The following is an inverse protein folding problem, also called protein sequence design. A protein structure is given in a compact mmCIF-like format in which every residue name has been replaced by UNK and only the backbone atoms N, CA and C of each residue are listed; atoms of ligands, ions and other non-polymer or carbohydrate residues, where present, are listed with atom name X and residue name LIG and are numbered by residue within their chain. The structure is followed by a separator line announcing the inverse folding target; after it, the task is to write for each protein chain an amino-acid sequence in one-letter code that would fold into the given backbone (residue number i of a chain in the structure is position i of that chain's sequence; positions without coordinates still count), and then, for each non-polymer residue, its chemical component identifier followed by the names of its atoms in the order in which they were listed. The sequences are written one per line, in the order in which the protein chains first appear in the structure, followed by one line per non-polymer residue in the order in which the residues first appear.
data_IF_331410225207
#
_entry.id   IF_331410225207
#
_cell.length_a   1.000
_cell.length_b   1.000
_cell.length_c   1.000
_cell.angle_alpha   90.00
_cell.angle_beta   90.00
_cell.angle_gamma   90.00
#
_symmetry.space_group_name_H-M   'P 1'
#
loop_
_entity.id
_entity.type
_entity.pdbx_description
1 polymer ?
#
# COMPACT_ATOMS: atom_id res chain seq x y z
N UNK A 1 0.18 17.88 -3.65
CA UNK A 1 0.71 17.10 -4.77
C UNK A 1 1.80 18.06 -5.75
N UNK A 2 1.49 19.05 -5.92
CA UNK A 2 2.18 19.73 -6.45
C UNK A 2 3.47 20.52 -5.69
N UNK A 3 3.40 21.05 -4.28
CA UNK A 3 4.20 20.88 -3.22
C UNK A 3 5.01 19.64 -2.88
N UNK A 4 4.85 18.34 -3.34
CA UNK A 4 5.70 17.02 -2.89
C UNK A 4 6.26 16.76 -4.39
N UNK A 5 5.82 16.89 -5.58
CA UNK A 5 6.65 16.97 -7.01
C UNK A 5 6.87 15.48 -7.09
N UNK A 6 7.88 15.38 -7.59
CA UNK A 6 8.28 13.75 -8.08
C UNK A 6 8.75 12.96 -7.16
N UNK A 7 8.68 13.33 -5.82
CA UNK A 7 9.21 12.13 -4.62
C UNK A 7 7.69 11.75 -3.86
N UNK A 8 6.81 11.73 -4.85
CA UNK A 8 5.12 11.38 -4.68
C UNK A 8 5.10 9.68 -4.88
N UNK A 9 5.30 8.88 -3.70
CA UNK A 9 5.41 7.70 -3.73
C UNK A 9 3.66 6.99 -4.34
N UNK A 10 2.56 7.44 -3.64
CA UNK A 10 1.44 6.70 -3.41
C UNK A 10 0.24 8.10 -2.82
N UNK A 11 -0.72 7.96 -3.70
CA UNK A 11 -1.69 8.58 -3.12
C UNK A 11 -3.25 8.22 -3.29
N UNK A 12 -4.10 8.45 -1.84
CA UNK A 12 -5.25 7.88 -2.52
C UNK A 12 -6.48 9.01 -1.87
N UNK A 13 -7.77 9.31 -1.53
CA UNK A 13 -8.63 9.76 -0.75
C UNK A 13 -7.92 10.88 -0.04
N UNK A 14 -7.72 10.05 0.79
CA UNK A 14 -7.20 10.38 2.58
C UNK A 14 -6.02 10.22 2.55
N UNK A 15 -5.19 9.82 2.21
CA UNK A 15 -3.65 9.24 1.94
C UNK A 15 -2.97 10.02 1.11
N UNK A 16 -1.78 10.27 1.62
CA UNK A 16 -0.15 10.62 0.79
C UNK A 16 0.92 9.82 1.20
N UNK A 17 1.68 9.45 0.19
CA UNK A 17 3.31 8.60 0.94
C UNK A 17 4.14 9.36 -0.68
N UNK A 18 5.28 9.84 0.70
CA UNK A 18 6.30 10.61 0.18
C UNK A 18 7.66 10.62 0.33
N UNK A 19 8.62 10.83 -0.51
CA UNK A 19 10.18 10.10 -0.05
C UNK A 19 10.22 11.85 0.37
N UNK A 20 10.91 11.38 1.71
CA UNK A 20 11.45 12.83 2.36
C UNK A 20 13.40 12.66 2.41
N UNK A 21 13.99 13.62 1.93
CA UNK A 21 15.73 13.36 2.74
C UNK A 21 15.50 13.59 3.93
N UNK A 22 16.62 12.99 4.93
CA UNK A 22 16.15 13.23 6.40
C UNK A 22 17.46 15.20 6.47
N UNK A 23 16.64 15.77 7.25
CA UNK A 23 16.49 16.99 7.62
C UNK A 23 16.22 18.01 6.47
N UNK A 24 15.70 17.61 5.51
CA UNK A 24 14.70 18.55 4.82
C UNK A 24 13.87 18.69 5.25
N UNK A 25 12.56 20.05 4.69
CA UNK A 25 11.40 20.54 5.84
C UNK A 25 10.34 19.24 4.87
N UNK A 26 9.37 19.50 6.45
CA UNK A 26 8.26 18.45 5.79
C UNK A 26 7.39 19.62 4.56
N UNK A 27 7.42 19.18 2.95
CA UNK A 27 6.42 20.18 1.93
C UNK A 27 4.99 19.90 2.45
N UNK A 28 4.52 19.32 3.63
CA UNK A 28 3.55 19.50 3.73
C UNK A 28 3.63 19.81 5.10
N UNK A 29 3.93 20.25 5.99
CA UNK A 29 4.18 20.98 7.66
C UNK A 29 2.96 22.02 7.68
N UNK A 30 2.98 22.22 6.60
CA UNK A 30 1.74 23.46 6.89
C UNK A 30 0.43 22.93 6.62
N UNK A 31 0.38 22.08 6.16
CA UNK A 31 -0.83 21.42 6.38
C UNK A 31 -1.35 20.05 7.14
N UNK A 32 -0.18 20.17 8.11
CA UNK A 32 -0.40 19.10 9.44
C UNK A 32 -1.07 19.39 10.05
N UNK A 33 -1.84 19.08 11.09
CA UNK A 33 -3.04 19.37 12.00
C UNK A 33 -3.99 17.82 12.62
N UNK A 34 -4.65 18.52 13.34
CA UNK A 34 -5.90 17.75 14.35
C UNK A 34 -7.23 18.15 13.79
N UNK A 35 -7.47 19.22 12.90
CA UNK A 35 -8.69 19.52 12.34
C UNK A 35 -8.97 19.09 11.35
N UNK A 36 -10.50 19.08 10.94
CA UNK A 36 -11.04 18.56 9.77
C UNK A 36 -10.31 19.05 8.35
N UNK A 37 -9.85 18.52 7.59
CA UNK A 37 -9.27 18.64 6.32
C UNK A 37 -7.87 18.90 6.46
N UNK A 38 -7.55 19.01 7.83
CA UNK A 38 -5.72 18.69 7.74
C UNK A 38 -4.71 17.01 7.97
N UNK A 39 -3.61 16.92 7.55
CA UNK A 39 -3.50 15.85 7.38
C UNK A 39 -2.38 15.17 8.22
N UNK A 40 -2.80 14.50 9.17
CA UNK A 40 -2.51 13.53 10.66
C UNK A 40 -1.71 12.88 10.15
N UNK A 41 -0.19 12.43 10.72
CA UNK A 41 0.72 11.39 10.32
C UNK A 41 0.48 10.16 10.93
N UNK A 42 0.24 9.25 10.21
CA UNK A 42 0.14 7.46 10.87
C UNK A 42 1.40 7.35 11.09
N UNK A 43 2.15 7.68 11.19
CA UNK A 43 3.62 7.06 11.62
C UNK A 43 3.71 7.90 13.62
N UNK A 44 3.91 6.87 14.37
CA UNK A 44 4.42 7.38 15.38
C UNK A 44 5.35 8.22 15.54
N UNK A 45 5.32 8.71 16.80
CA UNK A 45 7.12 9.75 16.93
C UNK A 45 8.52 8.42 16.98
N UNK A 46 9.27 9.08 16.64
CA UNK A 46 10.46 8.55 16.89
C UNK A 46 10.63 6.68 15.70
N UNK A 47 9.62 6.85 15.29
CA UNK A 47 9.86 5.80 13.87
C UNK A 47 9.64 6.40 12.54
N UNK A 48 10.09 6.07 11.76
CA UNK A 48 10.82 6.11 10.42
C UNK A 48 10.41 5.34 9.64
N UNK A 49 9.41 5.08 8.70
CA UNK A 49 8.83 4.31 7.43
C UNK A 49 10.47 4.18 6.75
N UNK A 50 11.23 2.92 6.45
CA UNK A 50 11.93 2.60 5.74
C UNK A 50 11.91 2.03 4.16
N UNK A 51 11.04 1.26 4.55
CA UNK A 51 10.56 0.50 2.91
C UNK A 51 8.84 0.71 2.65
N UNK A 52 8.34 0.77 1.47
CA UNK A 52 6.94 0.77 0.94
C UNK A 52 7.01 0.29 -0.32
N UNK A 53 5.86 -0.38 -0.11
CA UNK A 53 5.60 -0.97 -1.64
C UNK A 53 3.84 -0.71 -1.35
N UNK A 54 3.49 -1.13 -3.01
CA UNK A 54 1.88 -1.12 -3.77
C UNK A 54 1.59 -1.59 -4.74
N UNK A 55 1.15 -3.10 -4.97
CA UNK A 55 1.17 -3.83 -5.85
C UNK A 55 0.23 -2.81 -6.86
N UNK A 56 -1.06 -2.25 -5.90
CA UNK A 56 -2.49 -2.34 -6.80
C UNK A 56 -2.73 -1.19 -5.78
N UNK A 57 -3.84 0.08 -6.69
CA UNK A 57 -4.61 1.03 -6.21
C UNK A 57 -5.34 0.42 -4.68
N UNK A 58 -5.26 1.08 -3.53
CA UNK A 58 -5.81 0.48 -2.47
C UNK A 58 -5.31 -0.61 -1.24
N UNK A 59 -3.97 -1.38 -1.73
CA UNK A 59 -3.08 -2.31 -1.70
C UNK A 59 -2.09 -1.79 -1.63
N UNK A 60 -1.07 -1.26 0.38
CA UNK A 60 -0.17 -1.37 0.14
C UNK A 60 0.66 -1.50 1.48
N UNK A 61 1.80 -1.79 1.59
CA UNK A 61 2.43 -2.37 2.59
C UNK A 61 3.61 -1.35 3.18
N UNK A 62 4.41 -1.18 4.38
CA UNK A 62 5.45 -0.06 4.64
C UNK A 62 6.17 -1.43 6.05
N UNK A 63 7.29 -0.82 5.74
CA UNK A 63 8.24 -1.13 7.34
C UNK A 63 8.28 0.08 7.82
N UNK A 64 8.20 0.65 9.26
CA UNK A 64 8.78 1.37 10.22
C UNK A 64 9.66 0.90 11.32
N UNK A 65 10.23 1.41 11.05
CA UNK A 65 11.39 1.14 12.17
C UNK A 65 11.75 2.66 13.40
N UNK A 66 12.51 2.04 14.39
CA UNK A 66 12.77 2.95 15.12
C UNK A 66 13.82 3.02 15.95
N UNK A 67 14.43 3.74 16.58
CA UNK A 67 15.81 4.29 16.98
C UNK A 67 16.53 2.89 18.07
N UNK A 68 15.41 2.39 18.51
CA UNK A 68 15.61 1.18 19.30
C UNK A 68 16.06 -0.26 18.34
N UNK A 69 15.95 -0.35 16.98
CA UNK A 69 15.89 -1.75 16.21
C UNK A 69 14.68 -2.24 16.12
N UNK A 70 13.65 -1.56 16.75
CA UNK A 70 12.14 -2.39 16.62
C UNK A 70 11.77 -2.13 14.84
N UNK A 71 11.31 -3.25 14.55
CA UNK A 71 10.73 -3.18 12.85
C UNK A 71 8.75 -3.76 13.30
N UNK A 72 8.27 -2.86 12.58
CA UNK A 72 6.50 -3.11 12.38
C UNK A 72 6.35 -3.16 10.81
N UNK A 73 5.54 -3.85 10.77
CA UNK A 73 5.04 -3.99 9.30
C UNK A 73 3.31 -3.05 9.53
N UNK A 74 3.60 -2.17 8.42
CA UNK A 74 1.53 -2.23 8.29
C UNK A 74 0.92 -2.47 7.02
N UNK A 75 0.08 -3.60 6.93
CA UNK A 75 -0.42 -3.45 6.10
C UNK A 75 -1.88 -2.95 5.67
N UNK A 76 -2.35 -2.78 4.51
CA UNK A 76 -3.52 -1.97 4.59
C UNK A 76 -3.82 -2.75 3.01
N UNK A 77 -4.86 -3.34 3.23
CA UNK A 77 -5.53 -4.62 1.78
C UNK A 77 -6.73 -4.58 1.46
N UNK A 78 -7.12 -3.26 0.47
CA UNK A 78 -8.81 -3.07 0.60
C UNK A 78 -9.40 -4.20 0.05
N UNK A 79 -10.11 -4.71 -0.03
CA UNK A 79 -11.14 -5.85 -0.20
C UNK A 79 -10.81 -7.13 0.43
N UNK A 80 -9.33 -7.97 1.13
CA UNK A 80 -8.50 -8.44 2.09
C UNK A 80 -9.69 -8.46 3.18
N UNK A 81 -10.01 -9.31 4.62
CA UNK A 81 -10.30 -9.67 5.93
C UNK A 81 -8.58 -9.58 6.33
N UNK A 82 -8.10 -8.84 6.61
CA UNK A 82 -6.66 -9.29 7.19
C UNK A 82 -7.09 -9.86 8.84
N UNK A 83 -7.37 -11.04 8.73
CA UNK A 83 -6.92 -11.95 9.88
C UNK A 83 -5.41 -12.69 9.79
N UNK A 84 -5.48 -13.07 10.80
CA UNK A 84 -4.13 -13.99 11.33
C UNK A 84 -3.57 -14.76 10.16
N UNK A 85 -4.32 -15.38 8.96
CA UNK A 85 -4.05 -16.29 7.77
C UNK A 85 -3.89 -15.39 6.90
N UNK A 86 -4.37 -14.25 6.84
CA UNK A 86 -4.19 -13.32 5.60
C UNK A 86 -3.39 -12.40 5.40
N UNK A 87 -3.03 -12.36 6.90
CA UNK A 87 -1.93 -11.34 7.52
C UNK A 87 -0.23 -12.56 7.06
N UNK A 88 -0.42 -13.55 7.11
CA UNK A 88 0.85 -14.44 6.35
C UNK A 88 0.31 -14.60 5.20
N UNK A 89 -0.29 -14.49 4.44
CA UNK A 89 -0.17 -14.67 2.44
C UNK A 89 -0.08 -12.84 2.17
N UNK A 90 -1.06 -12.23 2.48
CA UNK A 90 -0.74 -10.99 2.10
C UNK A 90 0.11 -9.99 2.78
N UNK A 91 1.26 -10.20 3.34
CA UNK A 91 2.17 -9.17 4.01
C UNK A 91 3.42 -8.57 3.47
N UNK A 92 3.75 -8.04 3.38
CA UNK A 92 4.97 -6.82 3.22
C UNK A 92 6.01 -7.86 1.66
N UNK A 93 6.45 -8.87 2.46
CA UNK A 93 6.93 -9.80 1.48
C UNK A 93 7.15 -10.42 0.97
N UNK A 94 5.15 -10.50 0.33
CA UNK A 94 4.61 -11.09 -0.36
C UNK A 94 4.56 -10.08 -1.72
N UNK A 95 4.18 -8.93 -1.24
CA UNK A 95 3.17 -7.80 -2.11
C UNK A 95 5.22 -7.42 -2.33
N UNK A 96 5.91 -7.31 -2.24
CA UNK A 96 7.46 -7.08 -2.95
C UNK A 96 7.79 -8.32 -3.72
N UNK A 97 7.62 -9.40 -3.39
CA UNK A 97 8.18 -9.99 -4.50
C UNK A 97 6.89 -10.22 -5.63
N UNK A 98 5.73 -9.95 -5.37
CA UNK A 98 4.40 -10.00 -6.42
C UNK A 98 5.26 -8.66 -7.53
N UNK A 99 5.45 -7.20 -6.44
CA UNK A 99 5.87 -6.14 -7.42
C UNK A 99 7.24 -6.53 -8.60
N UNK A 100 8.41 -7.16 -7.55
CA UNK A 100 9.65 -7.43 -8.43
C UNK A 100 9.22 -8.32 -9.51
N UNK A 101 8.78 -9.20 -9.38
CA UNK A 101 8.51 -10.54 -10.78
C UNK A 101 7.59 -9.85 -11.41
N UNK A 102 6.82 -8.64 -11.28
CA UNK A 102 6.02 -7.60 -12.58
C UNK A 102 7.17 -6.79 -13.07
N UNK A 103 7.92 -6.14 -12.60
CA UNK A 103 8.89 -5.56 -12.99
C UNK A 103 10.03 -5.98 -13.69
N UNK A 104 10.65 -7.18 -13.44
CA UNK A 104 11.30 -7.82 -13.82
C UNK A 104 11.16 -8.97 -15.09
N UNK A 105 10.01 -9.39 -14.87
CA UNK A 105 9.79 -10.40 -15.92
C UNK A 105 8.11 -10.24 -16.14
N UNK A 106 7.57 -9.51 -15.89
CA UNK A 106 6.30 -8.91 -16.42
C UNK A 106 5.40 -10.11 -16.05
N UNK A 107 5.74 -11.08 -14.63
CA UNK A 107 4.73 -11.97 -14.43
C UNK A 107 3.56 -11.54 -13.64
N UNK A 108 2.54 -11.92 -13.71
CA UNK A 108 0.90 -11.76 -13.22
C UNK A 108 0.69 -12.75 -12.16
N UNK A 109 1.89 -12.89 -11.18
CA UNK A 109 1.82 -13.75 -9.80
C UNK A 109 0.59 -12.72 -8.79
N UNK A 110 0.01 -13.68 -8.15
CA UNK A 110 -0.97 -12.93 -7.19
C UNK A 110 -1.03 -13.81 -5.99
N UNK A 111 -1.29 -12.98 -4.95
CA UNK A 111 -1.45 -13.53 -3.48
C UNK A 111 -2.72 -13.94 -3.51
N UNK A 112 -2.65 -15.13 -2.55
CA UNK A 112 -4.47 -15.44 -2.56
C UNK A 112 -4.07 -15.58 -1.20
N UNK A 113 -5.74 -15.06 -0.49
CA UNK A 113 -5.83 -15.75 1.02
C UNK A 113 -7.66 -15.62 0.92
N UNK A 114 -7.64 -16.64 2.12
CA UNK A 114 -9.03 -17.08 2.32
C UNK A 114 -9.64 -15.57 3.32
N UNK A 115 -10.97 -16.17 3.08
CA UNK A 115 -11.78 -15.06 3.79
C UNK A 115 -13.45 -16.11 3.46
N UNK A 116 -13.75 -16.16 4.76
CA UNK A 116 -15.10 -16.76 5.04
C UNK A 116 -16.03 -15.82 4.79
N UNK A 117 -17.21 -16.08 3.84
CA UNK A 117 -17.96 -15.11 3.59
C UNK A 117 -19.93 -15.03 3.90
N UNK A 118 -20.55 -14.30 4.16
CA UNK A 118 -21.98 -14.83 4.36
C UNK A 118 -22.73 -14.85 2.95
N UNK A 119 -23.38 -15.51 2.70
CA UNK A 119 -24.39 -15.36 0.94
C UNK A 119 -25.75 -15.50 1.83
N UNK A 120 -26.41 -15.01 1.30
CA UNK A 120 -27.81 -14.82 1.50
C UNK A 120 -28.67 -15.55 0.41
N UNK A 121 -29.43 -16.64 0.40
CA UNK A 121 -29.98 -17.32 -0.46
C UNK A 121 -31.57 -17.40 0.05
N UNK A 122 -32.42 -16.95 -0.95
CA UNK A 122 -33.86 -17.93 -0.52
C UNK A 122 -34.18 -17.65 0.94
N UNK A 123 -34.40 -16.14 1.62
CA UNK A 123 -34.19 -16.03 3.04
C UNK A 123 -33.29 -16.75 4.01
N UNK A 124 -32.28 -17.69 3.75
CA UNK A 124 -31.38 -17.79 4.94
C UNK A 124 -29.72 -17.76 4.03
N UNK A 125 -29.17 -17.68 5.49
CA UNK A 125 -27.71 -16.91 5.93
C UNK A 125 -26.82 -18.29 5.68
N UNK A 126 -26.14 -18.94 4.83
CA UNK A 126 -24.94 -19.27 4.21
C UNK A 126 -23.89 -18.94 4.81
N UNK A 127 -22.87 -19.59 5.26
CA UNK A 127 -21.14 -19.08 5.33
C UNK A 127 -20.78 -20.32 4.29
N UNK A 128 -20.16 -19.78 3.45
CA UNK A 128 -19.21 -19.85 2.18
C UNK A 128 -17.45 -19.71 2.33
N UNK A 129 -16.61 -20.51 1.89
CA UNK A 129 -15.40 -19.90 1.85
C UNK A 129 -15.06 -19.01 0.35
N UNK A 130 -14.31 -17.93 0.41
CA UNK A 130 -14.49 -17.00 -0.65
C UNK A 130 -12.62 -17.03 -0.24
N UNK A 131 -11.38 -17.68 -1.67
CA UNK A 131 -10.44 -17.03 -1.85
C UNK A 131 -10.15 -15.89 -2.65
N UNK A 132 -9.31 -15.50 -2.37
CA UNK A 132 -9.42 -13.38 -2.42
C UNK A 132 -8.00 -13.79 -3.44
N UNK A 133 -8.15 -12.76 -4.13
CA UNK A 133 -6.92 -12.94 -5.40
C UNK A 133 -5.93 -11.39 -5.38
N UNK A 134 -5.11 -10.81 -4.70
CA UNK A 134 -4.36 -9.52 -4.69
C UNK A 134 -3.40 -10.04 -5.89
N UNK A 135 -3.18 -9.53 -7.22
CA UNK A 135 -2.12 -9.25 -7.84
C UNK A 135 -1.85 -7.52 -8.03
N UNK A 136 -0.67 -7.64 -9.05
CA UNK A 136 -0.36 -6.35 -9.42
C UNK A 136 -0.92 -5.77 -10.21
N UNK A 137 -1.60 -4.83 -10.08
CA UNK A 137 -2.82 -4.00 -10.90
C UNK A 137 -2.73 -2.77 -10.77
N UNK A 138 -2.49 -1.60 -11.68
CA UNK A 138 -2.74 -0.19 -11.99
C UNK A 138 -2.96 0.05 -13.33
N UNK A 139 -4.12 -0.22 -13.11
CA UNK A 139 -4.73 0.47 -14.84
C UNK A 139 -4.32 2.01 -15.71
N UNK A 140 -3.98 2.86 -14.05
CA UNK A 140 -3.59 4.02 -14.69
C UNK A 140 -2.22 4.12 -14.30
N UNK A 141 -1.27 3.86 -13.82
CA UNK A 141 0.26 3.91 -13.28
C UNK A 141 1.18 2.73 -14.20
N UNK A 142 2.07 3.15 -14.76
CA UNK A 142 2.73 2.03 -15.20
C UNK A 142 4.17 2.03 -14.65
N UNK A 143 4.85 0.65 -14.13
CA UNK A 143 5.93 0.52 -13.80
C UNK A 143 7.17 0.49 -14.76
N UNK A 144 8.15 1.28 -14.40
CA UNK A 144 9.36 1.60 -15.12
C UNK A 144 10.48 0.14 -14.81
N UNK A 145 11.57 0.08 -14.96
CA UNK A 145 11.94 -0.83 -14.92
C UNK A 145 13.14 -0.02 -13.42
N UNK A 146 12.90 1.00 -12.97
CA UNK A 146 13.32 1.20 -11.99
C UNK A 146 12.76 1.36 -10.75
N UNK A 147 11.65 0.81 -10.59
CA UNK A 147 10.17 0.73 -9.75
C UNK A 147 9.52 1.87 -9.39
N UNK A 148 9.88 3.11 -10.62
CA UNK A 148 9.52 4.24 -10.30
C UNK A 148 8.07 3.88 -11.29
N UNK A 149 7.03 4.75 -10.62
CA UNK A 149 5.82 4.58 -12.13
C UNK A 149 5.27 6.27 -12.32
N UNK A 150 4.99 5.96 -13.79
CA UNK A 150 4.22 7.17 -14.77
C UNK A 150 2.83 6.92 -15.07
N UNK A 151 2.14 8.07 -15.19
CA UNK A 151 0.75 7.89 -15.85
C UNK A 151 0.63 7.31 -16.91
N UNK A 152 -0.23 6.71 -17.13
CA UNK A 152 -0.75 6.12 -18.09
C UNK A 152 -0.95 7.04 -19.63
N UNK A 153 -0.18 7.14 -20.67
CA UNK A 153 -0.32 8.15 -21.56
C UNK A 153 0.47 9.28 -21.72
N UNK A 154 1.12 9.35 -20.36
CA UNK A 154 2.34 9.91 -20.41
C UNK A 154 3.28 10.06 -21.31
N UNK A 155 3.80 10.31 -22.51
CA UNK A 155 4.92 10.28 -23.59
C UNK A 155 6.39 11.31 -22.93
N UNK A 156 7.06 10.72 -22.72
CA UNK A 156 8.32 11.79 -23.01
C UNK A 156 8.45 12.22 -23.80
#
# INVERSE_FOLDING_TARGET
MEKIGDNLCYTDTDSLIYLREKGQPDPVAEMRGEWLGMLTSEIPEGWRMTKFVSPAAKVYSYLLENDNGQVRVVTKAKGVTLDHTAATAVNYDGMERIVRDYVENNSTSVLSAQSTIFKRTLGHIQTADLTKRTGVVMDKLRFLPDYSTLPYGYSL
#
